data_IF_293599522550
#
_entry.id   IF_293599522550
#
_cell.length_a   1.000
_cell.length_b   1.000
_cell.length_c   1.000
_cell.angle_alpha   90.00
_cell.angle_beta   90.00
_cell.angle_gamma   90.00
#
_symmetry.space_group_name_H-M   'P 1'
#
loop_
_entity.id
_entity.type
_entity.pdbx_description
1 polymer ?
#
# COMPACT_ATOMS: atom_id res chain seq x y z
N UNK A 1 13.68 12.81 8.63
CA UNK A 1 14.63 11.66 9.45
C UNK A 1 15.35 12.42 10.62
N UNK A 2 16.10 13.13 10.38
CA UNK A 2 17.28 14.16 11.32
C UNK A 2 16.31 14.82 12.10
N UNK A 3 15.03 15.61 12.37
CA UNK A 3 14.31 15.45 13.08
C UNK A 3 13.66 14.54 13.95
N UNK A 4 13.17 13.31 13.38
CA UNK A 4 13.08 12.21 14.34
C UNK A 4 14.15 11.63 14.95
N UNK A 5 15.26 11.78 14.53
CA UNK A 5 15.83 11.34 15.24
C UNK A 5 16.60 11.61 16.25
N UNK A 6 16.71 13.06 16.22
CA UNK A 6 16.55 14.34 17.46
C UNK A 6 15.66 13.76 18.42
N UNK A 7 14.63 14.32 18.18
CA UNK A 7 13.26 13.59 18.72
C UNK A 7 13.00 12.31 19.27
N UNK A 8 13.47 11.15 19.27
CA UNK A 8 13.52 9.77 19.74
C UNK A 8 14.39 9.27 20.60
N UNK A 9 15.71 10.30 20.08
CA UNK A 9 16.97 10.71 21.44
C UNK A 9 17.16 11.20 21.99
N UNK A 10 15.66 12.24 22.37
CA UNK A 10 15.69 13.35 23.41
C UNK A 10 14.49 12.26 24.15
N UNK A 11 13.32 11.68 23.69
CA UNK A 11 12.43 11.06 24.45
C UNK A 11 13.05 10.16 25.27
N UNK A 12 14.44 9.03 24.99
CA UNK A 12 14.52 8.04 25.41
C UNK A 12 15.73 7.82 25.71
N UNK A 13 16.91 8.71 24.93
CA UNK A 13 17.80 8.91 26.24
C UNK A 13 18.10 10.33 26.83
N UNK A 14 17.81 11.76 26.57
CA UNK A 14 17.87 12.28 27.22
C UNK A 14 17.39 13.02 28.01
N UNK A 15 16.06 12.65 28.68
CA UNK A 15 14.91 12.30 29.43
C UNK A 15 15.60 11.30 30.39
N UNK A 16 16.24 10.21 30.42
CA UNK A 16 16.83 9.19 31.29
C UNK A 16 17.67 9.73 32.05
N UNK A 17 18.70 10.14 31.48
CA UNK A 17 20.30 10.58 31.70
C UNK A 17 20.05 11.90 32.78
N UNK A 18 19.04 12.69 32.21
CA UNK A 18 18.96 13.73 33.39
C UNK A 18 17.72 13.68 34.26
N UNK A 19 16.86 12.58 33.99
CA UNK A 19 15.73 11.98 35.38
C UNK A 19 15.19 12.93 34.94
N UNK A 20 14.32 13.07 34.14
CA UNK A 20 13.18 14.63 33.53
C UNK A 20 12.31 13.73 33.21
N UNK A 21 11.31 13.33 34.52
CA UNK A 21 10.05 12.29 34.57
C UNK A 21 8.96 13.68 33.89
N UNK A 22 8.88 14.59 32.65
CA UNK A 22 7.27 14.99 32.47
C UNK A 22 6.55 14.65 31.72
N UNK A 23 5.09 14.25 32.45
CA UNK A 23 3.91 13.58 31.14
C UNK A 23 3.92 15.10 30.18
N UNK A 24 4.19 16.10 30.29
CA UNK A 24 3.50 17.25 29.32
C UNK A 24 5.45 16.90 28.48
N UNK A 25 5.99 16.61 28.74
CA UNK A 25 7.36 16.58 27.82
C UNK A 25 7.38 15.54 26.60
N UNK A 26 6.98 14.32 27.68
CA UNK A 26 6.91 13.04 26.94
C UNK A 26 5.64 12.91 25.93
N UNK A 27 4.57 13.67 26.12
CA UNK A 27 3.43 13.56 25.25
C UNK A 27 4.28 14.97 24.25
N UNK A 28 4.38 15.78 24.30
CA UNK A 28 4.89 16.92 23.18
C UNK A 28 6.11 16.53 22.73
N UNK A 29 7.02 15.57 22.88
CA UNK A 29 8.51 15.12 22.27
C UNK A 29 7.80 13.67 21.28
N UNK A 30 6.82 12.71 21.95
CA UNK A 30 5.93 11.56 21.08
C UNK A 30 5.04 12.43 19.76
N UNK A 31 4.80 13.33 19.96
CA UNK A 31 3.35 14.36 18.95
C UNK A 31 4.47 14.84 18.36
N UNK A 32 5.64 15.61 18.60
CA UNK A 32 6.92 16.10 17.57
C UNK A 32 7.36 14.76 17.06
N UNK A 33 7.72 14.03 17.66
CA UNK A 33 8.46 12.88 17.02
C UNK A 33 7.33 11.82 15.60
N UNK A 34 5.80 11.84 16.00
CA UNK A 34 5.20 11.52 15.08
C UNK A 34 4.33 12.39 13.94
N UNK A 35 4.16 14.00 14.11
CA UNK A 35 4.64 14.75 13.41
C UNK A 35 5.82 14.91 12.00
N UNK A 36 7.13 14.43 12.67
CA UNK A 36 8.16 14.72 11.73
C UNK A 36 7.91 13.21 11.01
N UNK A 37 7.60 11.53 11.41
CA UNK A 37 7.45 10.88 10.79
C UNK A 37 6.83 10.77 9.72
N UNK A 38 5.08 11.39 9.94
CA UNK A 38 4.44 11.58 9.15
C UNK A 38 4.83 11.63 7.46
N UNK A 39 5.80 12.53 6.85
CA UNK A 39 6.24 13.07 6.27
C UNK A 39 7.07 11.85 5.03
N UNK A 40 7.28 10.97 6.01
CA UNK A 40 8.30 9.84 5.46
C UNK A 40 7.96 9.27 4.52
N UNK A 41 6.23 8.38 4.21
CA UNK A 41 5.78 7.53 3.46
C UNK A 41 5.29 7.99 2.23
N UNK A 42 4.62 9.21 2.40
CA UNK A 42 4.07 10.04 1.02
C UNK A 42 5.06 10.65 -0.03
N UNK A 43 6.55 10.75 0.74
CA UNK A 43 7.05 11.27 0.10
C UNK A 43 8.38 10.31 -0.80
N UNK A 44 8.25 8.80 0.53
CA UNK A 44 8.48 7.87 -0.63
C UNK A 44 7.88 7.15 -1.75
N UNK A 45 6.30 7.18 -1.65
CA UNK A 45 5.99 6.98 -2.81
C UNK A 45 5.99 7.76 -3.79
N UNK A 46 5.32 9.12 -3.19
CA UNK A 46 5.81 10.05 -4.35
C UNK A 46 7.02 10.21 -4.99
N UNK A 47 8.41 9.54 -4.67
CA UNK A 47 9.58 9.63 -5.17
C UNK A 47 9.09 8.08 -6.36
N UNK A 48 8.96 7.19 -5.78
CA UNK A 48 9.56 5.27 -6.33
C UNK A 48 7.93 5.54 -7.68
N UNK A 49 6.81 6.25 -7.45
CA UNK A 49 6.26 6.81 -8.16
C UNK A 49 6.38 7.37 -9.40
N UNK A 50 7.68 8.55 -9.35
CA UNK A 50 7.84 9.03 -10.56
C UNK A 50 9.31 8.22 -11.26
N UNK A 51 9.42 7.20 -10.44
CA UNK A 51 10.63 6.49 -10.76
C UNK A 51 10.45 5.45 -12.08
N UNK A 52 9.08 5.15 -11.64
CA UNK A 52 8.74 3.65 -12.25
C UNK A 52 7.49 3.85 -12.80
N UNK A 53 7.09 3.19 -14.01
CA UNK A 53 5.77 3.75 -14.93
C UNK A 53 4.57 2.55 -14.43
N UNK A 54 3.61 2.62 -15.04
CA UNK A 54 2.31 1.61 -14.75
C UNK A 54 2.71 0.19 -14.83
N UNK A 55 3.85 -0.47 -15.26
CA UNK A 55 3.95 -1.70 -15.94
C UNK A 55 4.70 -2.63 -14.87
N UNK A 56 5.58 -1.80 -14.34
CA UNK A 56 6.73 -2.47 -13.00
C UNK A 56 6.30 -1.90 -11.77
N UNK A 57 5.25 -0.77 -10.97
CA UNK A 57 5.22 -0.09 -10.59
C UNK A 57 5.13 -0.96 -9.14
N UNK A 58 3.52 -1.97 -9.30
CA UNK A 58 3.17 -2.75 -8.17
C UNK A 58 4.69 -3.85 -7.95
N UNK A 59 5.16 -4.34 -8.36
CA UNK A 59 6.41 -4.85 -8.35
C UNK A 59 7.76 -4.31 -7.08
N UNK A 60 7.75 -3.31 -7.60
CA UNK A 60 8.70 -2.24 -7.07
C UNK A 60 8.21 -1.59 -6.08
N UNK A 61 6.76 -1.06 -5.89
CA UNK A 61 6.40 -0.94 -4.78
C UNK A 61 6.21 -1.57 -3.48
N UNK A 62 5.95 -2.91 -4.47
CA UNK A 62 5.16 -4.20 -3.45
C UNK A 62 7.15 -4.76 -2.90
N UNK A 63 8.25 -4.83 -3.16
CA UNK A 63 9.54 -5.23 -2.68
C UNK A 63 9.74 -4.18 -1.86
N UNK A 64 9.75 -2.56 -2.12
CA UNK A 64 9.78 -1.30 -1.37
C UNK A 64 8.80 -1.37 0.04
N UNK A 65 7.87 -1.65 -0.23
CA UNK A 65 6.56 -1.70 0.96
C UNK A 65 7.19 -3.38 2.31
N UNK A 66 8.18 -4.12 1.63
CA UNK A 66 8.38 -5.13 2.53
C UNK A 66 9.22 -4.99 3.34
N UNK A 67 10.14 -3.42 3.22
CA UNK A 67 10.99 -2.70 4.23
C UNK A 67 10.24 -2.19 5.61
N UNK A 68 9.25 -2.42 5.84
CA UNK A 68 8.41 -2.26 6.70
C UNK A 68 8.71 -3.07 7.81
N UNK A 69 8.03 -4.67 7.49
CA UNK A 69 8.67 -5.71 7.68
C UNK A 69 9.84 -6.27 8.05
N UNK A 70 10.66 -5.92 7.24
CA UNK A 70 12.29 -5.90 7.58
C UNK A 70 12.49 -5.17 8.82
N UNK A 71 11.97 -4.20 9.08
CA UNK A 71 12.27 -3.09 9.94
C UNK A 71 11.59 -4.00 11.08
N UNK A 72 10.87 -4.00 11.22
CA UNK A 72 9.67 -4.36 12.30
C UNK A 72 10.69 -5.57 12.97
N UNK A 73 11.17 -6.65 11.95
CA UNK A 73 12.08 -7.97 12.74
C UNK A 73 13.31 -7.03 13.36
N UNK A 74 13.78 -6.24 12.45
CA UNK A 74 15.43 -6.11 12.85
C UNK A 74 15.46 -5.22 14.23
N UNK A 75 14.48 -4.34 14.10
CA UNK A 75 14.09 -3.29 15.29
C UNK A 75 13.68 -3.84 16.53
N UNK A 76 12.88 -4.92 16.34
CA UNK A 76 12.69 -5.58 17.56
C UNK A 76 13.62 -6.42 17.77
N UNK A 77 14.66 -7.00 16.92
CA UNK A 77 15.67 -7.70 17.45
C UNK A 77 17.20 -7.04 18.28
N UNK A 78 16.95 -5.46 17.51
CA UNK A 78 18.03 -5.14 18.20
C UNK A 78 17.49 -4.15 19.82
N UNK A 79 16.77 -3.96 20.29
CA UNK A 79 15.56 -3.31 21.07
C UNK A 79 15.67 -4.30 21.98
N UNK A 80 15.51 -5.83 21.93
CA UNK A 80 14.77 -6.59 22.91
C UNK A 80 16.98 -7.03 23.55
N UNK A 81 17.90 -7.10 22.71
CA UNK A 81 19.16 -6.73 23.20
C UNK A 81 19.86 -5.61 24.23
N UNK A 82 19.10 -4.53 23.48
CA UNK A 82 19.46 -3.33 24.14
C UNK A 82 19.16 -3.01 25.50
N UNK A 83 17.60 -3.21 25.58
CA UNK A 83 16.87 -3.16 26.85
C UNK A 83 17.14 -3.74 28.06
N UNK A 84 18.37 -4.62 27.71
CA UNK A 84 18.87 -5.42 29.03
C UNK A 84 19.95 -4.59 29.41
N UNK A 85 20.14 -3.85 28.75
CA UNK A 85 21.38 -2.81 29.43
C UNK A 85 20.83 -1.39 29.79
N UNK A 86 19.20 -1.32 29.51
CA UNK A 86 18.73 0.02 29.98
C UNK A 86 17.69 -0.02 28.83
N UNK A 87 16.45 0.71 28.66
CA UNK A 87 15.87 1.29 27.56
C UNK A 87 16.24 2.39 26.94
N UNK A 88 16.95 3.23 27.48
CA UNK A 88 17.71 4.52 27.11
C UNK A 88 18.42 4.25 26.07
N UNK A 89 19.07 3.16 25.62
CA UNK A 89 19.86 2.20 25.03
C UNK A 89 19.29 2.03 23.88
N UNK A 90 18.27 1.04 23.83
CA UNK A 90 17.47 0.66 22.88
C UNK A 90 17.17 2.28 22.04
N UNK A 91 16.39 3.15 22.07
CA UNK A 91 16.01 4.80 21.76
C UNK A 91 17.33 5.38 21.29
N UNK A 92 18.81 5.44 22.06
CA UNK A 92 19.83 5.76 21.19
C UNK A 92 20.53 5.40 20.15
N UNK A 93 20.36 3.68 20.13
CA UNK A 93 20.99 3.16 19.00
C UNK A 93 20.41 3.57 17.70
N UNK A 94 19.01 3.34 17.87
CA UNK A 94 17.95 3.29 17.06
C UNK A 94 17.89 4.61 16.06
N UNK A 95 18.49 5.74 17.18
CA UNK A 95 18.55 7.40 17.20
C UNK A 95 19.65 7.58 15.99
N UNK A 96 20.70 7.05 16.24
CA UNK A 96 21.93 7.30 15.83
C UNK A 96 21.80 6.55 14.31
N UNK A 97 20.96 5.79 14.67
CA UNK A 97 21.14 5.01 13.24
C UNK A 97 20.46 5.49 11.75
N UNK A 98 19.36 5.80 12.54
CA UNK A 98 18.17 7.23 11.73
C UNK A 98 18.99 8.14 11.17
N UNK A 99 19.97 8.73 12.45
CA UNK A 99 20.64 9.99 11.86
C UNK A 99 21.77 9.78 10.49
N UNK A 100 22.52 8.84 10.84
CA UNK A 100 23.94 8.72 10.46
C UNK A 100 23.13 8.00 8.83
N UNK A 101 21.84 7.48 8.96
CA UNK A 101 21.12 7.58 7.19
C UNK A 101 20.34 8.11 6.60
N UNK A 102 20.10 9.28 7.46
CA UNK A 102 20.07 10.20 6.89
C UNK A 102 20.70 11.04 6.09
N UNK A 103 22.29 11.07 6.57
CA UNK A 103 23.05 11.48 5.33
C UNK A 103 23.61 9.99 3.84
N UNK A 104 22.68 9.57 3.93
CA UNK A 104 23.11 8.68 3.19
C UNK A 104 21.82 8.81 1.83
N UNK A 105 20.62 8.89 2.73
CA UNK A 105 19.36 9.33 1.78
C UNK A 105 19.79 10.93 1.36
N UNK A 106 20.03 11.73 2.13
CA UNK A 106 20.55 12.82 1.71
C UNK A 106 21.38 13.89 0.59
N UNK A 107 22.43 12.58 0.47
CA UNK A 107 23.23 12.39 -0.63
C UNK A 107 23.04 11.88 -1.91
N UNK A 108 22.83 11.27 -1.81
CA UNK A 108 22.30 9.81 -3.23
C UNK A 108 20.71 9.64 -3.17
N UNK A 109 19.67 10.22 -2.78
CA UNK A 109 18.61 9.98 -3.21
C UNK A 109 18.47 11.40 -4.43
N UNK A 110 17.73 10.88 -5.07
CA UNK A 110 17.44 11.53 -6.72
C UNK A 110 15.62 11.43 -6.43
N UNK A 111 15.23 12.73 -6.61
CA UNK A 111 13.95 12.54 -6.49
C UNK A 111 12.89 12.12 -8.10
N UNK A 112 14.06 12.55 -9.04
CA UNK A 112 13.12 11.76 -10.09
C UNK A 112 14.32 11.75 -11.32
N UNK A 113 13.36 11.01 -12.35
CA UNK A 113 14.91 10.81 -13.51
C UNK A 113 15.37 11.92 -13.98
N UNK A 114 14.48 12.67 -14.54
CA UNK A 114 15.25 14.34 -14.75
C UNK A 114 16.22 14.60 -14.02
N UNK A 115 16.43 14.71 -12.91
CA UNK A 115 17.59 15.09 -12.19
C UNK A 115 19.01 14.22 -12.86
N UNK A 116 18.71 13.34 -13.35
CA UNK A 116 20.01 12.54 -13.91
C UNK A 116 19.87 12.28 -15.47
N UNK A 117 19.41 13.27 -15.76
CA UNK A 117 19.24 13.75 -17.27
C UNK A 117 18.35 11.85 -18.16
N UNK A 118 17.70 11.04 -17.48
CA UNK A 118 16.61 10.58 -18.01
C UNK A 118 15.43 10.88 -18.29
N UNK A 119 14.38 10.79 -19.26
CA UNK A 119 13.17 11.16 -19.25
C UNK A 119 12.31 10.24 -18.23
N UNK A 120 10.87 11.47 -18.19
CA UNK A 120 9.84 10.41 -17.28
C UNK A 120 9.60 9.15 -17.61
N UNK A 121 9.04 8.50 -16.67
CA UNK A 121 8.29 7.05 -17.35
C UNK A 121 7.07 7.39 -17.59
N UNK A 122 6.95 7.53 -19.33
CA UNK A 122 5.77 7.84 -19.87
C UNK A 122 4.35 6.35 -19.74
N UNK A 123 3.62 6.74 -19.20
CA UNK A 123 2.07 6.33 -18.64
C UNK A 123 1.55 5.99 -20.20
N UNK A 124 1.33 6.72 -20.79
CA UNK A 124 0.15 6.75 -22.18
C UNK A 124 1.04 7.47 -22.70
N UNK A 125 0.59 6.78 -24.51
CA UNK A 125 0.62 8.47 -25.60
C UNK A 125 -0.36 9.93 -25.33
N UNK A 126 -1.09 10.05 -24.73
CA UNK A 126 -1.73 11.20 -24.68
C UNK A 126 -0.51 12.01 -23.44
N UNK A 127 -0.20 11.41 -22.56
CA UNK A 127 0.86 12.60 -21.86
C UNK A 127 2.13 12.59 -22.15
N UNK A 128 2.98 11.64 -23.39
CA UNK A 128 3.51 12.35 -25.09
C UNK A 128 3.43 13.24 -25.70
N UNK A 129 2.36 13.35 -25.74
CA UNK A 129 1.37 14.67 -26.67
C UNK A 129 1.15 15.60 -25.24
N UNK A 130 1.12 16.18 -24.06
CA UNK A 130 1.09 17.11 -23.38
C UNK A 130 2.39 17.52 -22.46
N UNK A 131 3.49 16.47 -22.39
CA UNK A 131 5.04 16.47 -22.12
C UNK A 131 5.59 17.70 -22.98
N UNK A 132 5.08 17.72 -24.35
CA UNK A 132 5.63 18.61 -25.30
C UNK A 132 5.09 20.14 -25.09
N UNK A 133 3.75 20.46 -24.32
CA UNK A 133 2.99 21.36 -24.62
C UNK A 133 3.38 22.11 -23.34
N UNK A 134 3.80 21.55 -22.24
CA UNK A 134 3.87 22.53 -20.84
C UNK A 134 5.40 22.71 -20.22
N UNK A 135 5.94 23.64 -20.63
CA UNK A 135 7.19 24.40 -19.71
C UNK A 135 6.84 24.14 -17.79
N UNK A 136 7.90 22.89 -17.57
CA UNK A 136 8.62 23.09 -16.39
C UNK A 136 7.92 24.05 -14.90
N UNK A 137 6.44 24.03 -14.56
CA UNK A 137 6.07 24.77 -13.53
C UNK A 137 5.41 23.48 -12.50
N UNK A 138 6.01 23.64 -11.64
CA UNK A 138 5.49 22.69 -9.96
C UNK A 138 3.92 22.80 -10.30
N UNK A 139 3.12 22.03 -10.77
CA UNK A 139 1.81 22.28 -10.29
C UNK A 139 1.06 22.33 -8.92
N UNK A 140 0.22 23.24 -8.53
CA UNK A 140 -0.19 23.70 -7.84
C UNK A 140 -0.60 22.60 -6.54
N UNK A 141 -0.30 23.08 -4.93
CA UNK A 141 -1.15 21.68 -4.33
C UNK A 141 -2.63 21.60 -4.05
N UNK A 142 -3.05 20.45 -4.34
CA UNK A 142 -4.57 20.41 -3.98
C UNK A 142 -4.68 20.85 -2.26
N UNK A 143 -6.16 20.88 -2.31
CA UNK A 143 -6.57 21.15 -1.19
C UNK A 143 -6.54 19.84 -0.14
N UNK A 144 -6.55 20.15 0.84
CA UNK A 144 -7.48 18.51 1.62
C UNK A 144 -8.27 17.91 1.28
N UNK A 145 -9.66 18.78 1.25
CA UNK A 145 -11.41 18.85 1.11
C UNK A 145 -11.18 18.21 -0.44
N UNK A 146 -10.70 18.89 -1.74
CA UNK A 146 -10.57 18.13 -2.86
C UNK A 146 -9.70 17.24 -3.07
N UNK A 147 -8.88 16.39 -2.28
CA UNK A 147 -8.24 15.67 -2.25
C UNK A 147 -8.95 14.33 -1.56
N UNK A 148 -9.69 14.65 -0.73
CA UNK A 148 -10.74 14.13 -0.19
C UNK A 148 -11.39 13.48 -0.67
N UNK A 149 -12.38 14.48 -1.58
CA UNK A 149 -13.44 13.98 -2.30
C UNK A 149 -13.38 13.54 -3.62
N UNK A 150 -12.26 12.55 -4.22
CA UNK A 150 -11.58 12.47 -5.11
C UNK A 150 -12.23 10.87 -5.54
N UNK A 151 -12.74 10.52 -6.47
CA UNK A 151 -13.48 9.08 -6.43
C UNK A 151 -12.46 8.30 -6.18
N UNK A 152 -12.97 7.20 -5.10
CA UNK A 152 -12.44 6.05 -4.37
C UNK A 152 -11.32 6.37 -2.90
N UNK A 153 -10.67 7.58 -3.00
CA UNK A 153 -9.86 8.28 -1.83
C UNK A 153 -10.23 7.72 -0.57
N UNK A 154 -12.01 8.20 0.06
CA UNK A 154 -12.41 8.11 0.87
C UNK A 154 -12.66 6.36 1.36
N UNK A 155 -12.70 5.56 0.30
CA UNK A 155 -13.39 4.34 0.55
C UNK A 155 -12.09 3.21 0.86
N UNK A 156 -11.01 3.61 0.05
CA UNK A 156 -9.70 3.67 0.81
C UNK A 156 -9.20 3.47 1.72
N UNK A 157 -9.34 4.67 1.87
CA UNK A 157 -8.97 5.51 3.26
C UNK A 157 -9.50 4.94 4.66
N UNK A 158 -10.91 4.94 4.40
CA UNK A 158 -11.75 4.17 5.26
C UNK A 158 -11.33 2.33 5.74
N UNK A 159 -11.21 1.57 4.33
CA UNK A 159 -10.76 0.52 3.93
C UNK A 159 -9.75 0.30 4.84
N UNK A 160 -8.34 1.12 4.37
CA UNK A 160 -7.55 1.02 4.86
C UNK A 160 -6.95 0.93 6.32
N UNK A 161 -8.03 1.86 7.09
CA UNK A 161 -8.02 2.30 8.38
C UNK A 161 -8.36 1.24 9.16
N UNK A 162 -9.43 0.23 8.77
CA UNK A 162 -9.80 -1.18 9.13
C UNK A 162 -8.52 -1.96 9.10
N UNK A 163 -8.26 -1.94 8.17
CA UNK A 163 -7.06 -2.88 7.92
C UNK A 163 -5.82 -3.21 8.43
N UNK A 164 -5.23 -1.22 8.55
CA UNK A 164 -4.10 -1.20 9.13
C UNK A 164 -4.76 -1.11 10.88
N UNK A 165 -5.55 -0.82 11.50
CA UNK A 165 -6.07 -1.37 12.73
C UNK A 165 -5.68 -3.16 12.88
N UNK A 166 -6.66 -3.76 12.04
CA UNK A 166 -5.96 -5.04 12.51
C UNK A 166 -4.63 -5.85 12.10
N UNK A 167 -3.79 -4.91 11.11
CA UNK A 167 -2.23 -5.27 10.91
C UNK A 167 -1.10 -4.77 12.18
N UNK A 168 -2.02 -3.51 12.88
CA UNK A 168 -1.25 -3.14 14.03
C UNK A 168 -1.59 -4.28 15.18
N UNK A 169 -2.48 -4.29 14.66
CA UNK A 169 -3.00 -5.20 16.52
C UNK A 169 -2.03 -6.63 16.40
N UNK A 170 -1.68 -6.87 15.14
CA UNK A 170 -1.09 -8.38 14.76
C UNK A 170 0.39 -8.05 15.67
N UNK A 171 0.97 -6.72 14.65
CA UNK A 171 2.71 -5.99 15.51
C UNK A 171 2.40 -6.04 16.64
N UNK A 172 1.61 -5.02 17.40
CA UNK A 172 1.46 -4.72 18.60
C UNK A 172 1.33 -5.99 19.82
N UNK A 173 0.44 -6.83 19.04
CA UNK A 173 -0.24 -7.81 20.73
C UNK A 173 -0.03 -9.22 20.10
N UNK A 174 0.49 -9.36 19.21
CA UNK A 174 0.60 -10.88 18.76
C UNK A 174 1.74 -11.19 20.03
N UNK A 175 2.94 -11.08 20.42
CA UNK A 175 3.88 -11.64 21.19
C UNK A 175 3.29 -11.61 22.49
N UNK A 176 2.57 -10.79 23.28
CA UNK A 176 1.02 -10.86 24.42
C UNK A 176 0.54 -12.07 24.92
N UNK A 177 -0.41 -11.98 23.01
CA UNK A 177 -1.03 -13.12 22.99
C UNK A 177 -0.57 -14.56 23.03
N UNK A 178 0.55 -14.67 22.35
CA UNK A 178 1.09 -16.14 22.30
C UNK A 178 1.83 -16.11 23.65
N UNK A 179 2.09 -14.90 24.44
CA UNK A 179 2.76 -16.02 25.76
C UNK A 179 1.50 -15.98 26.51
N UNK A 180 0.71 -14.99 26.69
CA UNK A 180 -0.68 -15.19 27.81
C UNK A 180 -1.55 -16.32 27.85
N UNK A 181 -1.95 -16.85 26.25
CA UNK A 181 -2.82 -17.72 25.95
C UNK A 181 -2.18 -19.07 25.59
N UNK A 182 -0.72 -19.13 25.20
CA UNK A 182 -0.31 -20.82 25.21
C UNK A 182 1.20 -20.78 26.31
N UNK A 183 1.46 -19.75 26.99
CA UNK A 183 2.18 -19.83 28.06
C UNK A 183 3.73 -20.04 27.69
N UNK A 184 4.55 -19.36 26.52
CA UNK A 184 5.46 -19.57 25.89
C UNK A 184 6.43 -18.65 26.55
N UNK A 185 7.57 -18.29 26.44
CA UNK A 185 8.44 -17.46 26.91
C UNK A 185 8.33 -16.13 26.31
N UNK A 186 8.44 -15.02 26.77
CA UNK A 186 8.57 -13.56 25.94
C UNK A 186 9.35 -13.78 24.80
N UNK A 187 10.60 -14.16 24.88
CA UNK A 187 11.49 -14.77 24.16
C UNK A 187 11.26 -15.46 22.44
N UNK A 188 10.46 -16.79 22.77
CA UNK A 188 9.57 -17.52 21.76
C UNK A 188 8.42 -16.82 21.24
N UNK A 189 7.47 -15.99 21.59
CA UNK A 189 6.45 -15.41 21.74
C UNK A 189 7.31 -14.24 20.53
N UNK A 190 7.64 -13.18 20.85
CA UNK A 190 8.51 -12.23 20.13
C UNK A 190 9.12 -13.25 19.04
N UNK A 191 9.77 -14.60 18.69
CA UNK A 191 10.59 -14.89 17.37
C UNK A 191 9.26 -15.03 16.95
N UNK A 192 8.27 -16.09 17.06
CA UNK A 192 7.03 -16.48 16.48
C UNK A 192 6.25 -15.47 16.02
N UNK A 193 6.08 -14.15 16.63
CA UNK A 193 5.38 -13.08 15.98
C UNK A 193 6.44 -12.66 14.57
N UNK A 194 7.72 -12.53 14.44
CA UNK A 194 7.78 -11.98 13.78
C UNK A 194 7.29 -12.99 11.84
N UNK A 195 7.03 -13.90 12.75
CA UNK A 195 6.61 -14.99 11.02
C UNK A 195 5.72 -14.39 10.37
N UNK A 196 4.20 -13.37 11.38
CA UNK A 196 3.53 -12.46 10.82
C UNK A 196 4.11 -11.76 9.50
N UNK A 197 5.21 -10.96 9.98
CA UNK A 197 6.02 -10.43 9.28
C UNK A 197 6.73 -10.83 7.87
N UNK A 198 6.97 -11.78 8.51
CA UNK A 198 7.91 -12.74 7.19
C UNK A 198 6.53 -13.41 6.03
N UNK A 199 5.44 -13.50 6.30
CA UNK A 199 4.26 -13.40 5.84
C UNK A 199 4.18 -12.09 4.85
N UNK A 200 3.86 -11.03 5.48
CA UNK A 200 3.79 -9.87 5.12
C UNK A 200 4.74 -9.04 3.80
N UNK A 201 6.09 -10.30 4.45
CA UNK A 201 7.30 -9.66 2.70
C UNK A 201 7.07 -10.42 2.00
N UNK A 202 6.35 -11.60 1.73
CA UNK A 202 6.37 -12.34 0.70
C UNK A 202 5.04 -11.47 -0.01
N UNK A 203 3.89 -12.19 0.23
CA UNK A 203 2.57 -11.20 0.44
C UNK A 203 3.19 -9.87 -0.56
N UNK A 204 3.77 -8.94 -0.09
CA UNK A 204 3.99 -7.47 -0.28
C UNK A 204 4.96 -7.93 -1.64
N UNK A 205 5.80 -8.59 -2.30
CA UNK A 205 6.51 -9.28 -3.30
C UNK A 205 6.01 -9.70 -4.59
N UNK A 206 5.07 -10.51 -4.22
CA UNK A 206 3.98 -11.58 -4.75
C UNK A 206 2.68 -10.95 -5.51
N UNK A 207 2.28 -9.98 -4.49
CA UNK A 207 0.77 -9.80 -4.49
C UNK A 207 1.24 -8.19 -5.58
N UNK A 208 2.38 -7.77 -5.19
CA UNK A 208 2.78 -6.77 -5.87
C UNK A 208 3.35 -6.81 -7.31
N UNK A 209 3.82 -8.01 -7.39
CA UNK A 209 4.20 -8.75 -8.73
C UNK A 209 2.97 -9.15 -9.63
N UNK A 210 2.18 -9.90 -8.70
CA UNK A 210 0.77 -10.23 -9.43
C UNK A 210 -0.01 -8.95 -10.20
N UNK A 211 0.16 -8.14 -9.66
CA UNK A 211 -0.88 -6.63 -9.58
C UNK A 211 -0.44 -5.61 -10.56
N UNK A 212 0.46 -5.85 -11.33
CA UNK A 212 1.00 -5.66 -12.60
C UNK A 212 0.81 -6.49 -13.81
N UNK A 213 0.56 -7.84 -13.52
CA UNK A 213 0.08 -8.17 -14.47
C UNK A 213 -1.55 -8.32 -14.78
N UNK A 214 -2.56 -7.78 -13.71
CA UNK A 214 -3.63 -7.36 -13.60
C UNK A 214 -3.78 -6.13 -14.15
N UNK A 215 -4.88 -5.75 -14.95
CA UNK A 215 -4.85 -3.92 -15.25
C UNK A 215 -5.98 -3.33 -14.16
N UNK A 216 -6.07 -3.89 -12.87
CA UNK A 216 -6.65 -3.60 -11.47
C UNK A 216 -6.39 -4.66 -10.59
N UNK A 217 -6.05 -3.50 -9.41
CA UNK A 217 -5.42 -4.16 -8.39
C UNK A 217 -6.64 -4.78 -7.36
N UNK A 218 -8.05 -4.36 -7.50
CA UNK A 218 -9.13 -4.39 -6.84
C UNK A 218 -9.53 -5.73 -6.60
N UNK A 219 -9.29 -6.81 -7.89
CA UNK A 219 -9.48 -7.73 -6.95
C UNK A 219 -8.66 -8.86 -6.68
N UNK A 220 -7.46 -8.71 -6.79
CA UNK A 220 -6.76 -8.93 -6.27
C UNK A 220 -6.65 -9.19 -4.45
N UNK A 221 -6.60 -7.82 -3.97
CA UNK A 221 -7.10 -6.95 -3.05
C UNK A 221 -8.44 -7.96 -1.85
N UNK A 222 -9.44 -7.78 -2.55
CA UNK A 222 -10.74 -8.03 -2.32
C UNK A 222 -10.16 -10.49 -1.89
N UNK A 223 -10.10 -10.71 -2.90
CA UNK A 223 -9.58 -12.18 -2.80
C UNK A 223 -8.72 -12.60 -1.67
N UNK A 224 -7.76 -11.84 -1.36
CA UNK A 224 -6.79 -11.55 -0.18
C UNK A 224 -7.59 -11.42 1.05
N UNK A 225 -8.36 -10.35 0.79
CA UNK A 225 -9.27 -10.13 1.89
C UNK A 225 -10.06 -11.47 2.43
N UNK A 226 -10.92 -11.56 1.71
CA UNK A 226 -11.60 -12.85 1.64
C UNK A 226 -10.63 -14.51 2.37
N UNK A 227 -9.97 -14.35 1.88
CA UNK A 227 -8.64 -15.67 2.35
C UNK A 227 -8.42 -15.12 3.50
N UNK A 228 -8.34 -14.21 4.46
CA UNK A 228 -7.79 -13.72 5.60
C UNK A 228 -8.77 -13.73 6.36
N UNK A 229 -10.22 -13.79 6.25
CA UNK A 229 -11.18 -14.23 7.09
C UNK A 229 -11.24 -16.03 7.71
N UNK A 230 -10.90 -16.65 6.47
CA UNK A 230 -10.33 -18.00 6.61
C UNK A 230 -9.34 -18.15 7.48
N UNK A 231 -8.37 -17.14 7.03
CA UNK A 231 -6.94 -17.40 7.74
C UNK A 231 -7.35 -17.06 9.09
N UNK A 232 -8.10 -16.27 9.72
CA UNK A 232 -7.82 -15.65 10.81
C UNK A 232 -8.54 -16.51 11.67
N UNK A 233 -9.94 -16.90 10.92
CA UNK A 233 -10.65 -18.38 11.99
C UNK A 233 -9.81 -19.46 12.19
N UNK A 234 -9.03 -19.76 11.61
CA UNK A 234 -8.13 -20.89 11.42
C UNK A 234 -7.02 -20.54 12.87
N UNK A 235 -6.71 -19.48 12.68
CA UNK A 235 -5.99 -19.13 13.31
C UNK A 235 -6.11 -19.15 14.83
N UNK A 236 -7.75 -18.76 15.27
CA UNK A 236 -8.36 -18.32 16.28
C UNK A 236 -8.87 -19.92 16.81
N UNK A 237 -8.34 -21.16 16.04
CA UNK A 237 -8.15 -22.05 16.61
C UNK A 237 -7.54 -23.03 16.91
N UNK A 238 -5.85 -22.09 16.91
CA UNK A 238 -4.76 -22.59 16.77
C UNK A 238 -4.27 -23.19 17.88
N UNK A 239 -3.90 -24.94 17.92
CA UNK A 239 -3.27 -25.55 18.77
C UNK A 239 -1.88 -24.99 19.45
N UNK A 240 -1.45 -25.09 20.67
CA UNK A 240 -0.45 -25.10 21.39
C UNK A 240 1.11 -25.57 20.88
N UNK A 241 1.02 -25.50 19.70
CA UNK A 241 2.25 -25.89 18.61
C UNK A 241 3.06 -24.87 18.23
N UNK A 242 4.43 -24.54 17.83
CA UNK A 242 4.66 -23.74 17.83
C UNK A 242 4.97 -23.73 16.08
N UNK A 243 5.44 -24.93 15.58
CA UNK A 243 5.44 -25.16 14.14
C UNK A 243 4.13 -24.06 13.83
N UNK A 244 3.06 -25.36 13.73
CA UNK A 244 1.58 -24.66 13.56
C UNK A 244 0.95 -23.19 13.71
N UNK A 245 1.46 -22.96 14.68
CA UNK A 245 1.69 -21.36 14.94
C UNK A 245 1.93 -20.29 13.54
N UNK A 246 3.71 -20.86 14.25
CA UNK A 246 4.25 -20.21 12.73
C UNK A 246 4.12 -20.38 11.28
N UNK A 247 3.67 -21.58 11.00
CA UNK A 247 2.62 -21.72 9.55
C UNK A 247 1.64 -20.87 9.52
N UNK A 248 0.44 -21.26 10.33
CA UNK A 248 -0.67 -19.78 10.06
C UNK A 248 -0.72 -18.92 10.17
N UNK A 249 0.78 -17.97 11.06
CA UNK A 249 1.01 -16.67 11.10
C UNK A 249 1.56 -16.09 10.24
N UNK A 250 2.27 -17.00 9.35
CA UNK A 250 2.64 -16.71 7.94
C UNK A 250 2.02 -16.77 6.72
N UNK A 251 0.70 -17.58 7.10
CA UNK A 251 -0.41 -17.59 6.21
C UNK A 251 -1.03 -16.40 6.36
N UNK A 252 -1.72 -16.01 7.78
CA UNK A 252 -2.51 -15.00 8.04
C UNK A 252 -1.54 -13.63 7.52
N UNK A 253 0.04 -13.47 7.99
CA UNK A 253 0.40 -11.99 7.81
C UNK A 253 0.34 -11.95 6.08
N UNK A 254 0.56 -13.05 5.53
CA UNK A 254 0.13 -12.91 3.90
C UNK A 254 -1.03 -12.63 3.44
N UNK A 255 -2.06 -12.78 3.86
CA UNK A 255 -3.35 -12.60 2.99
C UNK A 255 -3.63 -10.95 4.18
N UNK A 256 -3.24 -10.63 5.22
CA UNK A 256 -3.05 -9.24 5.67
C UNK A 256 -2.56 -8.47 5.63
N UNK A 257 -1.05 -8.40 5.22
CA UNK A 257 0.19 -7.53 4.92
C UNK A 257 -0.05 -7.48 3.90
N UNK A 258 -0.35 -8.59 2.92
CA UNK A 258 -0.42 -8.24 1.34
C UNK A 258 -1.20 -6.94 0.56
N UNK A 259 -2.39 -7.08 1.30
CA UNK A 259 -3.62 -6.23 1.13
C UNK A 259 -3.05 -5.07 1.89
N UNK A 260 -2.58 -4.90 2.94
CA UNK A 260 -2.18 -3.59 3.76
C UNK A 260 -1.12 -2.81 3.10
N UNK A 261 -0.05 -3.74 2.86
CA UNK A 261 0.83 -3.03 1.85
C UNK A 261 0.56 -2.84 0.31
N UNK A 262 -0.01 -3.42 -0.32
CA UNK A 262 -1.09 -3.17 -1.88
C UNK A 262 -1.93 -1.50 -1.17
N UNK A 263 -2.45 -1.21 -0.41
CA UNK A 263 -3.09 -0.09 -0.38
C UNK A 263 -2.67 1.18 -0.07
N UNK A 264 -1.72 0.79 0.47
CA UNK A 264 -0.93 1.91 1.55
C UNK A 264 0.20 2.33 0.40
N UNK A 265 0.95 0.91 -0.54
CA UNK A 265 1.84 1.57 -1.70
C UNK A 265 1.16 1.64 -3.27
N UNK A 266 1.06 0.56 -3.73
CA UNK A 266 0.69 0.83 -5.11
C UNK A 266 -0.90 1.60 -5.26
N UNK A 267 -1.90 1.39 -4.74
CA UNK A 267 -3.03 1.68 -4.76
C UNK A 267 -2.92 3.39 -4.48
N UNK A 268 -2.44 3.57 -3.29
CA UNK A 268 -2.27 5.21 -2.87
C UNK A 268 -1.57 6.17 -4.19
N UNK A 269 -0.66 5.47 -4.94
CA UNK A 269 0.21 5.39 -5.99
C UNK A 269 -0.83 5.89 -6.61
N UNK A 270 -1.47 5.01 -7.63
CA UNK A 270 -2.33 4.96 -8.62
C UNK A 270 -3.60 6.20 -8.42
N UNK A 271 -4.14 5.98 -6.97
CA UNK A 271 -5.51 7.09 -6.79
C UNK A 271 -4.67 8.51 -7.01
N UNK A 272 -3.34 8.53 -6.77
CA UNK A 272 -2.73 9.83 -6.93
C UNK A 272 -2.62 10.31 -8.24
N UNK A 273 -2.41 9.32 -8.89
CA UNK A 273 -2.15 9.70 -10.69
C UNK A 273 -3.71 9.75 -10.65
N UNK A 274 -4.63 8.90 -10.56
CA UNK A 274 -5.97 9.57 -11.18
C UNK A 274 -5.73 10.74 -12.54
N UNK A 275 -6.90 10.24 -13.49
CA UNK A 275 -7.09 11.14 -14.82
C UNK A 275 -7.14 12.53 -14.60
N UNK A 276 -8.07 12.75 -13.26
CA UNK A 276 -8.25 14.32 -13.01
C UNK A 276 -6.72 14.90 -12.31
N UNK A 277 -5.43 14.15 -12.27
CA UNK A 277 -4.56 14.89 -11.29
C UNK A 277 -3.04 14.42 -11.78
N UNK A 278 -2.98 13.92 -13.13
CA UNK A 278 -1.95 13.14 -14.03
C UNK A 278 -0.74 13.91 -13.75
N UNK A 279 -0.53 15.15 -13.79
CA UNK A 279 0.90 16.14 -13.74
C UNK A 279 0.94 16.03 -12.57
N UNK A 280 0.45 16.49 -10.89
CA UNK A 280 0.55 16.75 -9.87
C UNK A 280 1.70 16.24 -8.90
N UNK A 281 2.52 15.97 -8.71
CA UNK A 281 3.34 15.06 -7.43
C UNK A 281 2.44 15.24 -6.07
N UNK A 282 2.19 17.00 -6.38
CA UNK A 282 1.94 17.02 -4.53
C UNK A 282 0.46 16.41 -4.71
N UNK A 283 -0.04 16.35 -5.61
CA UNK A 283 -1.68 15.68 -5.34
C UNK A 283 -1.17 14.52 -5.00
N UNK A 284 -0.64 13.55 -5.44
CA UNK A 284 -0.44 12.11 -5.15
C UNK A 284 -0.02 12.28 -3.55
N UNK A 285 1.20 12.84 -3.73
CA UNK A 285 1.93 13.36 -1.99
C UNK A 285 0.36 13.55 -0.90
N UNK A 286 -0.23 14.41 -1.24
CA UNK A 286 -1.35 14.75 -0.25
C UNK A 286 -2.63 13.74 -0.58
N UNK A 287 -2.82 12.80 -1.17
CA UNK A 287 -3.64 11.37 -1.66
C UNK A 287 -3.21 10.54 -0.61
N UNK A 288 -2.16 9.74 -0.79
CA UNK A 288 -1.25 9.12 -0.18
C UNK A 288 -1.19 9.60 1.60
N UNK A 289 -0.98 10.86 1.46
CA UNK A 289 -0.83 11.05 3.30
C UNK A 289 -2.26 10.96 3.59
N UNK A 290 -3.85 11.37 3.01
CA UNK A 290 -4.91 10.71 3.39
C UNK A 290 -5.05 9.41 3.76
N UNK A 291 -4.49 9.12 2.83
CA UNK A 291 -5.00 7.55 3.32
C UNK A 291 -3.87 6.65 3.99
N UNK A 292 -2.51 6.80 4.46
CA UNK A 292 -2.01 6.83 5.48
C UNK A 292 -2.18 7.36 6.84
N UNK A 293 -2.58 8.69 7.02
CA UNK A 293 -2.85 9.52 7.96
C UNK A 293 -4.65 8.58 8.39
N UNK A 294 -5.74 8.46 7.60
CA UNK A 294 -6.45 7.81 7.91
C UNK A 294 -6.05 6.23 8.79
N UNK A 295 -5.03 5.57 7.93
CA UNK A 295 -4.41 4.82 8.17
C UNK A 295 -4.53 4.38 9.61
N UNK A 296 -3.12 5.41 9.79
CA UNK A 296 -2.97 5.45 11.21
C UNK A 296 -3.37 5.61 12.44
N UNK A 297 -4.72 6.73 12.33
CA UNK A 297 -5.66 6.87 13.11
C UNK A 297 -6.68 5.81 13.54
N UNK A 298 -7.28 4.74 12.54
CA UNK A 298 -7.46 3.38 12.85
C UNK A 298 -6.78 2.66 13.53
N UNK A 299 -5.23 2.42 13.32
CA UNK A 299 -4.31 2.00 14.22
C UNK A 299 -4.43 1.88 15.50
N UNK A 300 -3.98 3.33 15.68
CA UNK A 300 -4.39 4.09 17.03
C UNK A 300 -5.68 3.76 17.86
N UNK A 301 -6.57 3.86 17.14
CA UNK A 301 -7.85 3.41 17.60
C UNK A 301 -8.18 2.00 17.91
N UNK A 302 -7.56 1.15 17.11
CA UNK A 302 -7.29 -0.43 17.45
C UNK A 302 -6.53 -0.41 18.53
N UNK A 303 -5.37 0.09 18.78
CA UNK A 303 -4.56 -0.31 20.62
C UNK A 303 -5.27 0.27 21.66
N UNK A 304 -6.28 1.01 21.34
CA UNK A 304 -7.23 1.58 22.64
C UNK A 304 -7.97 0.24 22.77
N UNK A 305 -8.86 -0.22 21.73
CA UNK A 305 -9.82 -0.80 21.78
C UNK A 305 -9.22 -2.77 22.30
N UNK A 306 -8.56 -2.75 21.78
CA UNK A 306 -7.84 -4.64 21.96
C UNK A 306 -7.52 -4.86 23.02
N UNK A 307 -7.11 -3.98 23.86
CA UNK A 307 -6.95 -4.17 25.17
C UNK A 307 -8.69 -4.33 25.83
N UNK A 308 -9.14 -3.30 25.92
CA UNK A 308 -10.54 -3.11 26.16
C UNK A 308 -11.48 -4.33 26.12
N UNK A 309 -11.76 -4.95 24.76
CA UNK A 309 -11.78 -6.01 24.75
C UNK A 309 -11.75 -7.50 24.99
N UNK A 310 -10.41 -7.81 24.76
CA UNK A 310 -9.36 -8.60 25.94
C UNK A 310 -9.89 -8.80 27.31
N UNK A 311 -9.69 -7.55 27.89
CA UNK A 311 -10.02 -7.80 29.57
C UNK A 311 -11.94 -8.35 29.66
N UNK A 312 -12.38 -8.03 28.83
CA UNK A 312 -13.96 -7.81 29.04
C UNK A 312 -14.47 -9.58 28.30
N UNK A 313 -13.98 -9.78 27.54
CA UNK A 313 -14.32 -11.01 26.69
C UNK A 313 -13.27 -12.07 25.99
N UNK A 314 -12.46 -11.96 26.21
CA UNK A 314 -10.94 -12.75 26.12
C UNK A 314 -10.74 -12.60 24.61
N UNK A 315 -9.47 -13.43 24.44
CA UNK A 315 -8.67 -13.50 22.98
C UNK A 315 -9.29 -13.79 21.50
N UNK A 316 -10.42 -14.70 21.93
CA UNK A 316 -11.46 -15.47 20.73
C UNK A 316 -11.94 -13.73 20.45
N UNK A 317 -13.05 -13.15 21.31
CA UNK A 317 -13.52 -11.85 20.59
C UNK A 317 -13.05 -10.86 20.11
N UNK A 318 -11.40 -10.61 20.13
CA UNK A 318 -10.33 -10.03 19.63
C UNK A 318 -10.14 -10.47 17.92
N UNK A 319 -9.97 -11.60 18.08
CA UNK A 319 -10.07 -12.59 16.49
C UNK A 319 -11.40 -12.55 15.90
N UNK A 320 -12.40 -12.49 16.20
CA UNK A 320 -13.64 -12.01 15.83
C UNK A 320 -13.76 -10.25 15.34
N UNK A 321 -13.08 -9.74 16.53
CA UNK A 321 -13.00 -8.37 16.52
C UNK A 321 -12.39 -7.77 14.90
N UNK A 322 -10.68 -8.54 15.01
CA UNK A 322 -10.29 -8.21 13.53
C UNK A 322 -11.10 -8.28 12.23
N UNK A 323 -11.98 -9.96 12.43
CA UNK A 323 -12.74 -10.48 11.33
C UNK A 323 -13.38 -9.32 10.53
N UNK A 324 -14.32 -8.89 12.09
CA UNK A 324 -15.16 -7.78 11.25
C UNK A 324 -14.71 -6.62 10.71
N UNK A 325 -13.71 -6.42 11.14
CA UNK A 325 -12.72 -4.65 10.64
C UNK A 325 -12.17 -5.11 9.25
N UNK A 326 -11.88 -6.57 8.92
CA UNK A 326 -11.76 -7.45 7.13
C UNK A 326 -13.02 -7.35 6.19
N UNK A 327 -13.89 -7.51 7.08
CA UNK A 327 -15.31 -7.65 6.27
C UNK A 327 -15.69 -6.23 5.84
N UNK A 328 -15.63 -4.86 6.71
CA UNK A 328 -16.20 -3.69 6.86
C UNK A 328 -14.65 -2.99 5.72
N UNK A 329 -13.47 -3.44 5.51
CA UNK A 329 -12.57 -3.23 4.73
C UNK A 329 -13.05 -4.06 3.46
N UNK A 330 -13.11 -5.16 3.35
CA UNK A 330 -13.66 -5.69 1.83
C UNK A 330 -14.94 -4.78 1.77
N UNK A 331 -16.14 -4.65 2.07
CA UNK A 331 -17.49 -4.16 2.16
C UNK A 331 -17.62 -2.83 1.39
N UNK A 332 -16.12 -1.72 1.73
CA UNK A 332 -15.76 -0.55 1.66
C UNK A 332 -14.89 -0.53 0.14
N UNK A 333 -14.36 -2.04 0.09
CA UNK A 333 -13.90 -1.85 -1.57
C UNK A 333 -14.85 -2.58 -2.37
N UNK A 334 -15.56 -2.87 -2.39
CA UNK A 334 -16.57 -3.89 -3.20
C UNK A 334 -17.51 -2.71 -3.85
N UNK A 335 -17.89 -1.94 -3.74
CA UNK A 335 -18.57 -0.70 -4.71
C UNK A 335 -17.27 -0.61 -5.87
N UNK A 336 -16.09 0.26 -5.10
CA UNK A 336 -15.17 0.30 -6.16
C UNK A 336 -14.52 -1.45 -7.46
N UNK A 337 -14.69 -2.10 -6.81
CA UNK A 337 -14.02 -3.20 -7.40
C UNK A 337 -15.54 -3.35 -8.74
N UNK A 338 -16.81 -3.40 -8.44
CA UNK A 338 -17.92 -3.39 -9.30
C UNK A 338 -17.82 -2.52 -9.88
N UNK A 339 -17.88 -1.27 -9.81
CA UNK A 339 -17.20 -0.13 -11.01
C UNK A 339 -15.89 -0.26 -11.71
N UNK A 340 -15.19 -0.86 -11.21
CA UNK A 340 -14.07 -1.26 -11.99
C UNK A 340 -14.66 -2.41 -13.28
N UNK A 341 -15.05 -3.69 -12.15
CA UNK A 341 -15.69 -4.67 -13.26
C UNK A 341 -16.08 -4.28 -14.49
N UNK A 342 -17.50 -3.27 -14.35
CA UNK A 342 -18.64 -3.10 -15.48
C UNK A 342 -17.72 -1.99 -16.14
N UNK A 343 -16.96 -0.90 -15.92
CA UNK A 343 -16.41 -0.39 -16.77
C UNK A 343 -15.26 -1.51 -17.77
N UNK A 344 -14.78 -2.24 -17.54
CA UNK A 344 -13.80 -3.19 -18.04
C UNK A 344 -14.70 -4.11 -19.09
N UNK A 345 -15.83 -4.53 -18.73
CA UNK A 345 -17.08 -5.28 -19.34
C UNK A 345 -17.39 -4.62 -20.97
N UNK A 346 -17.56 -3.04 -20.01
CA UNK A 346 -18.06 -1.85 -21.28
C UNK A 346 -16.93 -1.50 -21.97
N UNK A 347 -15.64 -1.35 -21.64
CA UNK A 347 -14.51 -1.74 -23.06
C UNK A 347 -14.07 -2.48 -23.63
N UNK A 348 -14.27 -3.86 -22.83
CA UNK A 348 -13.69 -4.96 -24.08
C UNK A 348 -15.61 -5.43 -24.68
N UNK A 349 -16.46 -5.24 -24.46
CA UNK A 349 -17.47 -5.19 -25.09
C UNK A 349 -17.41 -3.92 -26.78
N UNK A 350 -17.04 -2.91 -26.27
CA UNK A 350 -17.10 -1.94 -26.96
C UNK A 350 -15.82 -2.46 -28.41
N UNK A 351 -14.89 -2.72 -27.75
CA UNK A 351 -13.43 -3.37 -28.74
C UNK A 351 -13.88 -4.24 -29.60
N UNK A 352 -14.99 -5.76 -28.97
CA UNK A 352 -15.59 -6.76 -29.97
C UNK A 352 -16.45 -6.32 -30.69
N UNK A 353 -17.41 -4.92 -30.37
CA UNK A 353 -18.11 -4.53 -30.98
C UNK A 353 -17.38 -3.46 -32.63
N UNK A 354 -16.22 -2.56 -32.81
CA UNK A 354 -15.69 -1.94 -33.26
C UNK A 354 -14.77 -3.05 -33.79
N UNK A 355 -14.44 -3.87 -33.57
CA UNK A 355 -13.46 -5.01 -34.21
C UNK A 355 -14.46 -5.70 -34.99
N UNK A 356 -15.70 -5.90 -34.78
CA UNK A 356 -17.16 -5.85 -35.45
C UNK A 356 -17.41 -5.42 -36.53
N UNK A 357 -17.80 -3.48 -36.60
CA UNK A 357 -17.97 -2.61 -37.65
C UNK A 357 -16.93 -2.66 -38.06
N UNK A 358 -15.37 -2.43 -38.06
CA UNK A 358 -14.65 -2.85 -38.90
C UNK A 358 -14.48 -3.66 -39.75
N UNK A 359 -14.64 -4.79 -39.89
CA UNK A 359 -15.03 -6.27 -40.40
C UNK A 359 -16.31 -5.77 -41.13
N UNK A 360 -17.29 -5.47 -40.82
CA UNK A 360 -18.12 -5.56 -41.92
C UNK A 360 -18.12 -4.16 -43.12
N UNK A 361 -17.27 -3.50 -42.38
CA UNK A 361 -17.44 -2.31 -43.10
C UNK A 361 -15.58 -2.54 -44.74
N UNK A 362 -15.17 -3.33 -44.39
CA UNK A 362 -13.94 -3.90 -45.05
C UNK A 362 -14.28 -4.90 -45.80
N UNK A 363 -15.62 -5.68 -45.56
CA UNK A 363 -16.65 -6.79 -46.80
C UNK A 363 -17.52 -6.04 -47.16
N UNK A 364 -18.01 -5.02 -47.09
CA UNK A 364 -19.11 -4.53 -48.16
C UNK A 364 -18.41 -3.62 -48.77
N UNK A 365 -16.86 -3.08 -48.56
CA UNK A 365 -16.02 -2.65 -49.14
C UNK A 365 -15.20 -3.21 -50.78
N UNK A 366 -14.95 -4.66 -50.47
CA UNK A 366 -14.79 -5.89 -50.88
C UNK A 366 -15.98 -6.15 -52.18
N UNK A 367 -17.30 -6.41 -51.58
CA UNK A 367 -18.47 -6.11 -52.39
C UNK A 367 -18.51 -5.66 -53.41
N UNK A 368 -18.36 -3.89 -52.78
CA UNK A 368 -18.43 -3.18 -53.60
C UNK A 368 -17.32 -3.07 -55.02
N UNK A 369 -16.37 -3.33 -54.79
CA UNK A 369 -15.22 -3.56 -55.59
C UNK A 369 -14.83 -4.51 -56.40
N UNK A 370 -16.15 -5.73 -56.05
CA UNK A 370 -16.02 -7.23 -57.19
C UNK A 370 -17.34 -6.18 -58.03
N UNK A 371 -18.29 -5.97 -57.26
CA UNK A 371 -19.01 -5.39 -58.29
C UNK A 371 -19.00 -4.08 -59.48
N UNK A 372 -18.33 -3.41 -59.20
CA UNK A 372 -17.34 -2.26 -59.98
C UNK A 372 -16.50 -2.55 -60.81
N UNK A 373 -16.06 -3.65 -60.65
CA UNK A 373 -15.46 -4.69 -61.41
C UNK A 373 -15.80 -5.56 -62.30
N UNK A 374 -16.98 -6.22 -62.53
CA UNK A 374 -17.92 -6.69 -62.94
C UNK A 374 -18.76 -5.79 -63.91
N UNK A 375 -19.12 -4.70 -63.37
CA UNK A 375 -19.97 -3.32 -63.91
C UNK A 375 -18.71 -2.71 -65.21
N UNK A 376 -17.62 -2.83 -64.90
CA UNK A 376 -16.46 -2.30 -65.77
C UNK A 376 -16.35 -3.34 -67.06
N UNK A 377 -16.29 -4.49 -66.57
CA UNK A 377 -16.21 -5.35 -67.71
C UNK A 377 -17.57 -5.69 -68.59
N UNK A 378 -18.68 -5.71 -67.90
CA UNK A 378 -19.76 -5.57 -68.76
C UNK A 378 -19.72 -4.43 -69.71
N UNK A 379 -19.36 -3.35 -68.91
CA UNK A 379 -19.66 -2.45 -69.94
C UNK A 379 -18.65 -2.31 -71.48
N UNK A 380 -16.75 -3.07 -70.74
CA UNK A 380 -16.17 -2.98 -72.14
C UNK A 380 -16.79 -3.88 -72.72
N UNK A 381 -17.43 -4.78 -72.67
CA UNK A 381 -17.82 -6.53 -73.67
C UNK A 381 -19.02 -5.32 -74.43
N UNK A 382 -19.90 -4.13 -74.42
CA UNK A 382 -20.65 -3.79 -75.23
C UNK A 382 -20.39 -2.78 -76.02
N UNK A 383 -19.23 -1.79 -76.11
CA UNK A 383 -18.32 -1.52 -77.00
C UNK A 383 -17.53 -1.98 -77.77
N UNK A 384 -17.82 -3.72 -78.01
CA UNK A 384 -16.95 -4.35 -78.89
C UNK A 384 -18.41 -5.26 -79.75
N UNK A 385 -19.18 -5.28 -79.66
CA UNK A 385 -20.42 -5.09 -80.54
C UNK A 385 -20.96 -3.47 -81.81
#
# INVERSE_FOLDING_TARGET
MWLSAIVVFLFGYVTEYFHIYSKALYAFLWISGGLFQSVGWPTEICIVGNWFGHCSRGAVMGVWSACASVGNIIGTMISSKLVLMGYQYAFAVNSILLFLFGFVVFYNLKSAPREVGLPDPIDSPDEHMRVIEEPTRRPAPISFWKAWLLPGVFAYSLAYACLKLVNYGFFFWLPFYLHSNFGWSEADADALSAWYDVGGIVAAILAGAASDHFSSRAPIIVVMLICSIFALWAYSASPPSPLVNGILLTITGFFIGGPANMISSSVSADLGRARELRSNAEALSTVTGIVDGTGSFGAALGQLLIPSIQAVFGWNSVFYGFIVMIICTAACLVPLLWRELIWRRRVMYNILNSDQEDNDDRQDEAVISDEDIVRRRLLAAEDHE
#
